data_IF_097962115167
#
_entry.id   IF_097962115167
#
_cell.length_a   1.000
_cell.length_b   1.000
_cell.length_c   1.000
_cell.angle_alpha   90.00
_cell.angle_beta   90.00
_cell.angle_gamma   90.00
#
_symmetry.space_group_name_H-M   'P 1'
#
loop_
_entity.id
_entity.type
_entity.pdbx_description
1 polymer ?
#
# COMPACT_ATOMS: atom_id res chain seq x y z
N UNK A 1 -4.40 25.98 0.62
CA UNK A 1 -5.63 24.93 -0.10
C UNK A 1 -5.81 23.60 0.91
N UNK A 2 -6.91 22.83 0.29
CA UNK A 2 -6.99 21.71 0.90
C UNK A 2 -6.59 20.76 -0.28
N UNK A 3 -6.30 19.84 0.44
CA UNK A 3 -5.68 18.83 -0.31
C UNK A 3 -7.25 17.94 -1.08
N UNK A 4 -7.26 17.67 -1.84
CA UNK A 4 -8.28 16.62 -2.28
C UNK A 4 -7.88 15.08 -2.35
N UNK A 5 -8.44 14.39 -1.04
CA UNK A 5 -8.49 12.97 -1.07
C UNK A 5 -8.95 12.39 -1.59
N UNK A 6 -10.35 12.24 -2.29
CA UNK A 6 -10.96 11.31 -3.19
C UNK A 6 -10.48 11.51 -4.44
N UNK A 7 -10.11 12.64 -5.04
CA UNK A 7 -8.86 12.42 -6.24
C UNK A 7 -7.57 11.58 -6.51
N UNK A 8 -6.74 11.44 -5.49
CA UNK A 8 -6.19 11.05 -4.88
C UNK A 8 -6.18 9.88 -5.17
N UNK A 9 -7.40 8.98 -4.60
CA UNK A 9 -7.69 7.65 -4.33
C UNK A 9 -8.13 7.02 -6.03
N UNK A 10 -9.10 8.55 -6.67
CA UNK A 10 -9.45 7.98 -8.24
C UNK A 10 -8.00 7.90 -8.88
N UNK A 11 -7.57 8.77 -8.73
CA UNK A 11 -5.80 8.51 -10.01
C UNK A 11 -5.34 7.03 -9.31
N UNK A 12 -5.27 6.92 -8.47
CA UNK A 12 -4.33 5.73 -8.08
C UNK A 12 -5.61 3.98 -8.54
N UNK A 13 -6.60 4.67 -8.15
CA UNK A 13 -7.91 3.39 -9.10
C UNK A 13 -7.75 3.15 -10.60
N UNK A 14 -7.52 4.50 -11.03
CA UNK A 14 -7.44 4.51 -12.16
C UNK A 14 -6.23 4.54 -13.25
N UNK A 15 -5.58 5.22 -13.00
CA UNK A 15 -4.47 5.94 -14.05
C UNK A 15 -3.19 4.65 -13.30
N UNK A 16 -3.15 3.96 -12.24
CA UNK A 16 -2.65 2.89 -11.45
C UNK A 16 -2.70 1.39 -11.17
N UNK A 17 -4.07 1.23 -11.60
CA UNK A 17 -4.62 0.25 -11.96
C UNK A 17 -3.90 -1.17 -11.70
N UNK A 18 -2.77 -1.08 -12.59
CA UNK A 18 -1.88 -2.41 -12.84
C UNK A 18 -0.69 -2.54 -11.93
N UNK A 19 -0.83 -1.20 -10.71
CA UNK A 19 0.32 -1.63 -9.52
C UNK A 19 -0.57 -1.78 -8.54
N UNK A 20 -2.45 -1.64 -8.30
CA UNK A 20 -3.04 -1.91 -7.55
C UNK A 20 -3.14 -3.61 -7.97
N UNK A 21 -3.40 -4.03 -8.81
CA UNK A 21 -3.53 -5.32 -9.26
C UNK A 21 -2.20 -6.55 -9.19
N UNK A 22 -1.02 -5.55 -9.62
CA UNK A 22 0.29 -6.05 -9.24
C UNK A 22 0.55 -6.84 -7.58
N UNK A 23 0.07 -5.30 -6.44
CA UNK A 23 -0.11 -5.33 -4.86
C UNK A 23 -0.37 -6.69 -4.97
N UNK A 24 -2.09 -7.13 -5.53
CA UNK A 24 -3.08 -8.19 -4.86
C UNK A 24 -2.40 -9.10 -5.32
N UNK A 25 -1.52 -9.36 -6.35
CA UNK A 25 -0.80 -11.05 -6.84
C UNK A 25 0.32 -10.81 -6.08
N UNK A 26 1.14 -9.86 -5.43
CA UNK A 26 1.84 -10.19 -4.63
C UNK A 26 1.54 -10.73 -2.87
N UNK A 27 -0.04 -10.08 -2.59
CA UNK A 27 -0.66 -10.80 -1.64
C UNK A 27 -0.66 -12.22 -1.89
N UNK A 28 -1.76 -12.60 -2.62
CA UNK A 28 -1.93 -13.63 -3.26
C UNK A 28 -0.67 -14.85 -3.06
N UNK A 29 0.68 -14.66 -3.34
CA UNK A 29 1.81 -15.38 -3.50
C UNK A 29 2.45 -15.62 -1.99
N UNK A 30 2.04 -14.38 -1.69
CA UNK A 30 1.97 -14.15 0.48
C UNK A 30 1.54 -15.57 0.90
N UNK A 31 -0.04 -14.97 0.83
CA UNK A 31 -1.18 -16.35 1.30
C UNK A 31 -0.57 -17.70 0.63
N UNK A 32 -0.72 -18.18 -0.70
CA UNK A 32 -0.33 -19.55 -0.85
C UNK A 32 1.25 -20.01 -0.19
N UNK A 33 2.43 -19.05 -0.20
CA UNK A 33 3.07 -19.65 0.73
C UNK A 33 3.01 -20.14 1.97
N UNK A 34 2.18 -19.10 2.66
CA UNK A 34 1.65 -19.78 3.91
C UNK A 34 1.11 -20.84 4.32
N UNK A 35 0.15 -21.18 2.94
CA UNK A 35 -0.48 -22.59 3.02
C UNK A 35 0.08 -23.64 2.49
N UNK A 36 0.96 -23.13 2.43
CA UNK A 36 1.99 -24.38 2.21
C UNK A 36 3.06 -24.82 3.04
N UNK A 37 3.66 -24.07 3.87
CA UNK A 37 4.77 -24.30 4.98
C UNK A 37 3.37 -24.57 5.97
N UNK A 38 3.02 -25.65 6.72
CA UNK A 38 2.24 -26.10 7.69
C UNK A 38 1.74 -25.57 8.64
N UNK A 39 0.69 -24.45 7.87
CA UNK A 39 -0.60 -23.82 8.61
C UNK A 39 -0.43 -22.84 9.61
N UNK A 40 1.23 -21.99 9.38
CA UNK A 40 0.78 -20.86 10.51
C UNK A 40 0.48 -19.40 9.42
N UNK A 41 -0.63 -19.15 8.94
CA UNK A 41 -1.03 -18.12 9.14
C UNK A 41 -0.86 -16.99 9.59
N UNK A 42 -0.05 -16.23 9.27
CA UNK A 42 0.96 -15.02 9.98
C UNK A 42 0.20 -14.44 11.29
N UNK A 43 0.46 -15.34 12.50
CA UNK A 43 -0.05 -14.72 13.36
C UNK A 43 0.18 -13.39 14.14
N UNK A 44 1.42 -12.96 13.55
CA UNK A 44 2.00 -11.47 13.86
C UNK A 44 1.60 -10.50 12.55
N UNK A 45 1.55 -9.73 12.96
CA UNK A 45 1.24 -8.35 11.35
C UNK A 45 3.02 -7.98 10.61
N UNK A 46 3.94 -8.26 11.74
CA UNK A 46 4.98 -7.97 11.58
C UNK A 46 5.74 -9.14 10.23
N UNK A 47 5.69 -10.35 10.92
CA UNK A 47 6.38 -11.69 10.31
C UNK A 47 5.26 -11.40 8.53
N UNK A 48 3.80 -11.00 8.22
CA UNK A 48 3.28 -10.48 7.31
C UNK A 48 3.98 -9.35 6.40
N UNK A 49 3.85 -8.37 7.14
CA UNK A 49 4.63 -7.27 6.46
C UNK A 49 6.15 -7.16 5.81
N UNK A 50 7.17 -8.40 6.90
CA UNK A 50 8.07 -8.61 5.84
C UNK A 50 8.09 -9.84 5.01
N UNK A 51 7.11 -10.50 4.88
CA UNK A 51 6.86 -11.24 3.77
C UNK A 51 6.53 -11.03 2.60
N UNK A 52 5.38 -9.84 2.50
CA UNK A 52 4.79 -9.46 1.55
C UNK A 52 6.30 -8.15 0.82
N UNK A 53 6.70 -7.34 1.98
CA UNK A 53 7.66 -6.05 1.27
C UNK A 53 8.65 -6.93 0.56
N UNK A 54 8.95 -8.46 1.27
CA UNK A 54 10.32 -8.88 0.07
C UNK A 54 9.45 -9.15 -0.56
N UNK A 55 8.18 -10.04 -1.03
CA UNK A 55 7.68 -10.42 -2.04
C UNK A 55 6.93 -9.08 -3.21
N UNK A 56 7.13 -7.80 -2.76
CA UNK A 56 6.46 -6.57 -3.61
C UNK A 56 8.38 -5.86 -4.21
N UNK A 57 9.18 -6.70 -3.32
CA UNK A 57 10.46 -6.01 -3.74
C UNK A 57 10.86 -7.26 -5.06
N UNK A 58 10.75 -8.18 -4.74
CA UNK A 58 11.35 -9.00 -5.61
C UNK A 58 10.50 -9.25 -7.16
N UNK A 59 9.10 -8.81 -6.69
CA UNK A 59 8.20 -8.82 -8.06
C UNK A 59 8.52 -7.18 -8.37
N UNK A 60 9.13 -6.24 -8.30
CA UNK A 60 10.02 -4.70 -8.41
C UNK A 60 8.38 -4.08 -8.24
N UNK A 61 7.58 -4.24 -7.47
CA UNK A 61 6.07 -3.30 -7.69
C UNK A 61 6.60 -2.19 -6.38
N UNK A 62 7.55 -2.92 -5.37
CA UNK A 62 7.79 -2.03 -4.27
C UNK A 62 8.84 -0.38 -4.51
N UNK A 63 9.41 -0.60 -5.81
CA UNK A 63 10.19 0.33 -6.42
C UNK A 63 8.90 1.51 -7.49
N UNK A 64 8.04 0.84 -7.59
CA UNK A 64 6.77 1.87 -8.73
C UNK A 64 5.92 2.26 -7.34
N UNK A 65 6.02 2.38 -6.31
CA UNK A 65 5.45 2.91 -4.99
C UNK A 65 5.26 4.62 -5.04
N UNK A 66 6.68 5.09 -5.52
CA UNK A 66 6.92 6.39 -5.26
C UNK A 66 6.30 7.02 -5.88
N UNK A 67 6.43 6.41 -7.18
CA UNK A 67 5.90 7.25 -8.86
C UNK A 67 4.35 7.27 -8.18
N UNK A 68 3.52 6.11 -7.59
CA UNK A 68 2.35 6.37 -7.33
C UNK A 68 1.82 7.55 -6.16
N UNK A 69 2.90 7.53 -5.44
CA UNK A 69 2.60 8.82 -4.49
C UNK A 69 2.91 9.88 -5.17
N UNK A 70 3.59 10.17 -6.22
CA UNK A 70 3.57 11.72 -6.84
C UNK A 70 2.54 11.80 -7.82
N UNK A 71 2.02 10.74 -8.41
CA UNK A 71 0.41 10.99 -9.11
C UNK A 71 -0.44 11.26 -8.05
N UNK A 72 -0.84 10.61 -7.25
CA UNK A 72 -1.61 10.55 -5.98
C UNK A 72 -1.43 12.28 -5.67
N UNK A 73 -0.49 12.35 -4.91
CA UNK A 73 -0.08 14.07 -4.36
C UNK A 73 -0.53 15.33 -5.63
N UNK A 74 -0.38 15.07 -6.60
CA UNK A 74 -0.51 15.79 -8.03
C UNK A 74 -2.38 16.19 -7.86
N UNK A 75 -2.71 14.87 -8.37
CA UNK A 75 -4.38 14.67 -8.40
C UNK A 75 -4.73 15.48 -7.19
N UNK A 76 -4.29 14.87 -5.68
CA UNK A 76 -5.21 16.08 -4.63
C UNK A 76 -4.53 17.61 -4.71
N UNK A 77 -4.18 18.16 -5.55
CA UNK A 77 -3.56 19.39 -6.40
C UNK A 77 -2.37 20.08 -4.81
N UNK A 78 -1.73 18.86 -4.52
CA UNK A 78 -0.15 19.23 -3.77
C UNK A 78 0.81 18.73 -4.98
N UNK A 79 2.28 19.50 -3.73
CA UNK A 79 3.60 19.01 -4.21
C UNK A 79 4.18 18.12 -3.47
N UNK A 80 4.89 17.62 -3.87
CA UNK A 80 6.06 17.06 -3.01
C UNK A 80 7.22 18.51 -2.87
N UNK A 81 8.12 18.38 -1.90
CA UNK A 81 9.25 19.05 -1.76
C UNK A 81 10.54 18.36 -2.46
N UNK A 82 10.39 17.07 -2.32
CA UNK A 82 11.07 16.12 -2.83
C UNK A 82 11.29 15.03 -3.25
N UNK A 83 11.65 14.19 -4.35
CA UNK A 83 11.40 12.98 -4.79
C UNK A 83 11.48 11.68 -3.87
N UNK A 84 9.94 11.03 -3.55
CA UNK A 84 9.93 10.54 -2.76
C UNK A 84 11.00 8.95 -3.32
N UNK A 85 11.26 8.16 -1.87
CA UNK A 85 12.21 6.64 -2.33
C UNK A 85 11.09 5.68 -2.02
N UNK A 86 11.42 4.36 -2.15
CA UNK A 86 10.73 3.30 -2.44
C UNK A 86 11.14 2.91 -0.40
N UNK A 87 10.65 3.62 0.69
CA UNK A 87 11.39 3.36 1.90
C UNK A 87 10.72 4.56 2.86
N UNK A 88 10.61 4.48 3.99
CA UNK A 88 10.42 5.50 5.05
C UNK A 88 11.09 6.61 4.95
N UNK A 89 10.60 8.32 5.33
CA UNK A 89 9.18 8.18 5.63
C UNK A 89 7.58 7.77 4.23
N UNK A 90 7.89 8.00 2.71
CA UNK A 90 7.19 7.82 2.00
C UNK A 90 6.43 6.25 1.76
N UNK A 91 6.92 5.18 2.10
CA UNK A 91 6.60 3.66 1.48
C UNK A 91 6.76 2.99 2.82
N UNK A 92 5.61 2.28 3.17
CA UNK A 92 6.05 1.74 4.17
C UNK A 92 5.44 0.06 3.96
N UNK A 93 5.91 -0.68 4.49
CA UNK A 93 4.93 -1.95 4.66
C UNK A 93 4.01 -2.04 5.37
N UNK A 94 2.92 -2.48 5.69
CA UNK A 94 2.11 -2.87 7.07
C UNK A 94 1.78 -4.53 6.38
N UNK A 95 1.37 -4.97 7.83
CA UNK A 95 0.65 -6.27 7.64
C UNK A 95 -0.97 -6.48 6.92
N UNK A 96 -0.99 -4.70 7.19
CA UNK A 96 -2.56 -4.76 5.75
C UNK A 96 -1.98 -4.45 4.52
N UNK A 97 -0.85 -4.04 4.21
CA UNK A 97 -0.21 -3.47 2.94
C UNK A 97 0.42 -2.51 2.83
N UNK A 98 0.93 -1.68 1.66
CA UNK A 98 1.47 -0.42 1.27
C UNK A 98 0.70 0.96 2.19
N UNK A 99 1.65 1.43 2.63
CA UNK A 99 0.91 3.11 3.38
C UNK A 99 2.19 4.32 2.04
N UNK A 100 1.61 4.20 1.81
CA UNK A 100 2.40 6.22 1.36
C UNK A 100 1.78 7.25 1.69
N UNK A 101 2.83 8.05 2.20
CA UNK A 101 3.00 8.80 3.05
C UNK A 101 3.33 10.39 2.29
N UNK A 102 2.84 10.96 2.04
CA UNK A 102 3.60 12.86 1.98
C UNK A 102 2.92 13.90 2.89
N UNK A 103 3.38 14.65 3.21
CA UNK A 103 4.01 15.94 4.21
C UNK A 103 3.41 17.15 2.78
N UNK A 104 2.31 17.45 3.20
CA UNK A 104 2.42 19.12 1.96
C UNK A 104 2.04 20.37 2.99
N UNK A 105 1.74 21.21 2.17
CA UNK A 105 1.29 22.53 2.64
C UNK A 105 -0.12 22.43 3.65
N UNK A 106 -0.68 21.56 2.91
CA UNK A 106 -2.18 22.02 3.14
C UNK A 106 -2.33 20.55 3.88
N UNK A 107 -1.52 19.97 4.52
CA UNK A 107 -1.73 18.87 5.16
C UNK A 107 -0.97 17.35 4.88
N UNK A 108 -1.41 16.46 5.74
CA UNK A 108 -0.29 15.31 5.39
C UNK A 108 -1.28 13.97 4.54
N UNK A 109 -0.65 14.15 3.16
CA UNK A 109 -1.71 13.02 2.44
C UNK A 109 -1.38 11.26 2.89
N UNK A 110 -2.17 10.47 3.51
CA UNK A 110 -2.07 9.18 3.23
C UNK A 110 -2.80 7.98 2.48
N UNK A 111 -2.06 7.13 1.31
CA UNK A 111 -2.85 6.46 0.59
C UNK A 111 -2.69 5.50 0.88
N UNK A 112 -3.64 4.30 1.12
CA UNK A 112 -3.38 2.96 1.69
C UNK A 112 -3.94 1.47 1.07
N UNK A 113 -3.10 1.15 0.33
CA UNK A 113 -3.21 -0.24 -0.57
C UNK A 113 -3.84 -1.56 0.67
N UNK A 114 -4.77 -1.49 0.61
CA UNK A 114 -4.99 -2.42 1.85
C UNK A 114 -5.28 -4.17 1.23
N UNK A 115 -4.68 -4.88 1.32
CA UNK A 115 -4.62 -6.20 0.71
C UNK A 115 -4.93 -7.35 1.73
N UNK A 116 -4.71 -6.90 2.52
CA UNK A 116 -5.12 -7.57 3.81
C UNK A 116 -6.11 -7.15 5.07
N UNK A 117 -6.62 -8.08 6.11
CA UNK A 117 -7.91 -7.14 7.33
C UNK A 117 -6.93 -8.21 7.98
N UNK A 118 -7.11 -7.24 9.18
CA UNK A 118 -7.25 -8.17 10.37
C UNK A 118 -8.76 -8.38 10.88
N UNK A 119 -8.94 -9.95 11.19
CA UNK A 119 -10.01 -10.35 11.72
C UNK A 119 -10.15 -9.82 13.17
N UNK A 120 -11.48 -10.38 13.56
CA UNK A 120 -11.90 -10.60 15.40
C UNK A 120 -10.95 -11.38 16.10
N UNK A 121 -10.33 -12.69 15.17
CA UNK A 121 -9.94 -13.46 15.62
C UNK A 121 -8.26 -13.29 15.92
N UNK A 122 -7.67 -11.83 15.47
CA UNK A 122 -6.49 -11.24 15.48
C UNK A 122 -5.72 -11.67 14.75
N UNK A 123 -5.93 -12.67 13.27
CA UNK A 123 -5.31 -13.30 12.29
C UNK A 123 -5.34 -12.48 11.02
N UNK A 124 -4.51 -12.32 10.14
CA UNK A 124 -4.53 -11.40 9.02
C UNK A 124 -5.01 -12.36 7.74
N UNK A 125 -6.11 -11.97 7.12
CA UNK A 125 -6.72 -12.74 5.94
C UNK A 125 -6.13 -11.80 4.57
N UNK A 126 -6.15 -12.30 3.80
CA UNK A 126 -5.91 -11.87 2.94
C UNK A 126 -7.73 -11.76 1.66
N UNK A 127 -8.00 -10.23 1.76
CA UNK A 127 -8.91 -9.65 0.94
C UNK A 127 -9.29 -10.64 -0.33
N UNK A 128 -10.55 -10.18 -1.29
CA UNK A 128 -10.36 -10.45 -2.22
C UNK A 128 -10.33 -10.12 -2.93
N UNK A 129 -9.50 -8.33 -3.42
CA UNK A 129 -9.42 -7.24 -4.02
C UNK A 129 -8.41 -6.67 -3.19
N UNK A 130 -7.72 -5.24 -3.91
CA UNK A 130 -6.93 -4.58 -2.77
C UNK A 130 -8.03 -2.77 -2.60
N UNK A 131 -7.95 -3.37 -1.41
CA UNK A 131 -8.83 -1.72 -1.27
C UNK A 131 -7.90 -0.35 -1.45
N UNK A 132 -8.16 0.43 -1.66
CA UNK A 132 -7.64 1.81 -1.83
C UNK A 132 -8.44 2.93 -1.00
N UNK A 133 -7.53 3.08 0.01
CA UNK A 133 -8.41 4.43 0.97
C UNK A 133 -7.16 5.36 0.99
N UNK A 134 -7.83 6.75 0.56
CA UNK A 134 -6.62 8.16 0.56
C UNK A 134 -7.33 9.28 1.95
N UNK A 135 -6.70 9.60 2.47
CA UNK A 135 -7.02 10.53 3.61
C UNK A 135 -6.00 12.34 3.64
N UNK A 136 -6.44 13.02 4.18
CA UNK A 136 -6.04 14.21 4.40
C UNK A 136 -5.87 14.04 5.87
N UNK A 137 -4.87 14.52 6.66
CA UNK A 137 -4.65 13.91 7.99
C UNK A 137 -3.72 15.65 8.49
#
# INVERSE_FOLDING_TARGET
MSLDAPAARECVLTEHADVVAAVGESADAVERAAQGDAGDCFETGTALADAFESTLAERGVLSRLPGVLVAAVEAAGGALSAAPVAAPPYVTVTGRGPVLRATLDGGRLVVELQAFRLTNQHRYERRGDVAVDAVVR
#
